data_IF_567100083179
#
_entry.id   IF_567100083179
#
_cell.length_a   1.000
_cell.length_b   1.000
_cell.length_c   1.000
_cell.angle_alpha   90.00
_cell.angle_beta   90.00
_cell.angle_gamma   90.00
#
_symmetry.space_group_name_H-M   'P 1'
#
loop_
_entity.id
_entity.type
_entity.pdbx_description
1 polymer ?
#
# COMPACT_ATOMS: atom_id res chain seq x y z
N UNK A 1 -2.66 -50.19 -63.59
CA UNK A 1 -3.07 -51.29 -62.54
C UNK A 1 -1.91 -50.32 -61.40
N UNK A 2 -2.97 -49.36 -60.44
CA UNK A 2 -2.15 -48.38 -59.73
C UNK A 2 -1.30 -48.75 -58.10
N UNK A 3 -0.59 -47.82 -58.21
CA UNK A 3 0.08 -47.71 -57.05
C UNK A 3 -0.41 -46.97 -56.18
N UNK A 4 -1.41 -47.29 -54.96
CA UNK A 4 -1.69 -46.38 -54.65
C UNK A 4 -1.84 -46.97 -52.72
N UNK A 5 -0.80 -48.13 -52.40
CA UNK A 5 -1.03 -48.58 -50.78
C UNK A 5 0.01 -48.26 -50.40
N UNK A 6 0.36 -47.19 -49.73
CA UNK A 6 0.72 -46.91 -48.52
C UNK A 6 0.81 -45.84 -47.85
N UNK A 7 0.58 -46.06 -46.20
CA UNK A 7 0.47 -45.50 -45.12
C UNK A 7 -1.39 -44.62 -45.27
N UNK A 8 -2.25 -44.81 -44.79
CA UNK A 8 -3.19 -43.96 -43.95
C UNK A 8 -2.81 -44.51 -42.43
N UNK A 9 -1.64 -43.75 -41.86
CA UNK A 9 -1.38 -43.96 -40.61
C UNK A 9 -2.23 -42.85 -40.03
N UNK A 10 -3.11 -43.18 -39.21
CA UNK A 10 -3.98 -42.69 -38.32
C UNK A 10 -2.76 -41.90 -37.63
N UNK A 11 -2.90 -40.71 -37.71
CA UNK A 11 -1.93 -39.79 -36.93
C UNK A 11 -3.85 -39.13 -35.93
N UNK A 12 -4.04 -39.75 -34.83
CA UNK A 12 -4.84 -39.25 -33.70
C UNK A 12 -4.43 -37.90 -33.23
N UNK A 13 -4.36 -36.83 -33.26
CA UNK A 13 -3.83 -35.58 -32.63
C UNK A 13 -4.22 -35.81 -31.08
N UNK A 14 -3.87 -36.30 -30.64
CA UNK A 14 -4.36 -36.18 -28.99
C UNK A 14 -4.06 -33.97 -28.54
N UNK A 15 -5.67 -34.02 -29.05
CA UNK A 15 -5.77 -32.08 -28.57
C UNK A 15 -5.56 -32.60 -26.97
N UNK A 16 -4.34 -32.39 -26.87
CA UNK A 16 -3.75 -32.04 -24.89
C UNK A 16 -4.50 -30.77 -24.78
N UNK A 17 -5.74 -30.71 -24.41
CA UNK A 17 -6.37 -29.88 -23.40
C UNK A 17 -6.00 -29.31 -22.41
N UNK A 18 -4.68 -28.16 -22.49
CA UNK A 18 -4.02 -27.68 -22.00
C UNK A 18 -4.87 -26.76 -20.68
N UNK A 19 -5.35 -27.32 -19.35
CA UNK A 19 -5.96 -26.17 -18.83
C UNK A 19 -5.68 -25.30 -17.99
N UNK A 20 -5.65 -24.23 -18.31
CA UNK A 20 -4.96 -23.13 -17.64
C UNK A 20 -5.98 -22.84 -16.67
N UNK A 21 -5.36 -22.80 -15.44
CA UNK A 21 -6.00 -22.49 -13.89
C UNK A 21 -6.04 -20.74 -14.05
N UNK A 22 -6.77 -20.87 -13.30
CA UNK A 22 -7.77 -18.60 -13.80
C UNK A 22 -8.25 -18.46 -12.21
N UNK A 23 -7.54 -17.47 -11.45
CA UNK A 23 -8.13 -16.71 -10.87
C UNK A 23 -8.74 -15.23 -11.00
N UNK A 24 -9.50 -15.21 -9.63
CA UNK A 24 -9.87 -13.14 -9.94
C UNK A 24 -9.42 -12.68 -8.86
N UNK A 25 -9.01 -11.64 -9.95
CA UNK A 25 -8.48 -10.62 -9.01
C UNK A 25 -9.07 -9.97 -7.36
N UNK A 26 -8.51 -10.01 -5.94
CA UNK A 26 -9.19 -9.51 -5.33
C UNK A 26 -9.83 -8.23 -5.41
N UNK A 27 -9.15 -7.05 -6.27
CA UNK A 27 -9.59 -6.34 -6.53
C UNK A 27 -10.17 -5.56 -7.37
N UNK A 28 -9.92 -6.42 -8.47
CA UNK A 28 -10.78 -5.25 -9.85
C UNK A 28 -11.67 -6.50 -9.92
N UNK A 29 -11.46 -7.71 -9.90
CA UNK A 29 -12.51 -9.09 -10.29
C UNK A 29 -12.60 -9.42 -11.48
N UNK A 30 -11.93 -8.87 -12.08
CA UNK A 30 -11.20 -9.45 -13.57
C UNK A 30 -10.27 -10.79 -13.18
N UNK A 31 -10.90 -12.53 -14.10
CA UNK A 31 -9.94 -13.16 -14.36
C UNK A 31 -8.86 -12.98 -14.82
N UNK A 32 -7.87 -13.60 -14.70
CA UNK A 32 -6.23 -13.63 -15.36
C UNK A 32 -5.93 -15.12 -14.62
N UNK A 33 -4.75 -15.85 -16.16
CA UNK A 33 -4.10 -16.79 -15.54
C UNK A 33 -3.64 -16.82 -14.22
N UNK A 34 -3.26 -17.93 -13.53
CA UNK A 34 -2.66 -17.78 -12.16
C UNK A 34 -1.28 -17.60 -12.19
N UNK A 35 -0.31 -17.55 -13.40
CA UNK A 35 1.16 -17.64 -13.52
C UNK A 35 1.47 -16.18 -13.50
N UNK A 36 0.51 -15.53 -13.59
CA UNK A 36 0.65 -13.45 -14.08
C UNK A 36 -0.12 -13.26 -12.66
N UNK A 37 -0.23 -13.22 -12.15
CA UNK A 37 -1.02 -13.04 -10.38
C UNK A 37 -0.11 -13.15 -9.18
N UNK A 38 -0.22 -12.06 -8.76
CA UNK A 38 0.24 -11.71 -7.17
C UNK A 38 -0.49 -11.99 -6.26
N UNK A 39 -0.06 -13.01 -4.91
CA UNK A 39 -0.47 -13.53 -3.94
C UNK A 39 -0.20 -12.43 -3.38
N UNK A 40 -0.85 -11.65 -2.06
CA UNK A 40 -0.85 -11.20 -1.20
C UNK A 40 -2.43 -11.75 -0.03
N UNK A 41 -1.57 -12.12 1.40
CA UNK A 41 -1.89 -13.20 2.04
C UNK A 41 -2.64 -14.25 1.57
N UNK A 42 -4.10 -14.21 1.72
CA UNK A 42 -5.23 -15.17 0.86
C UNK A 42 -5.54 -14.87 -0.33
N UNK A 43 -5.53 -13.80 -0.95
CA UNK A 43 -6.01 -13.06 -2.31
C UNK A 43 -4.92 -13.28 -3.15
N UNK A 44 -5.17 -12.99 -4.46
CA UNK A 44 -4.74 -13.12 -5.69
C UNK A 44 -4.96 -11.61 -6.22
N UNK A 45 -4.11 -11.36 -6.74
CA UNK A 45 -4.29 -9.34 -7.51
C UNK A 45 -3.09 -9.65 -8.80
N UNK A 46 -4.00 -8.66 -9.86
CA UNK A 46 -3.18 -8.56 -11.48
C UNK A 46 -2.53 -7.73 -10.93
N UNK A 47 -1.23 -8.16 -11.68
CA UNK A 47 0.17 -6.40 -11.56
C UNK A 47 -0.66 -5.20 -11.62
N UNK A 48 -1.37 -4.90 -12.37
CA UNK A 48 -2.09 -3.89 -12.14
C UNK A 48 -2.62 -2.94 -10.87
N UNK A 49 -3.40 -3.75 -10.43
CA UNK A 49 -3.92 -3.36 -8.96
C UNK A 49 -2.79 -3.59 -7.70
N UNK A 50 -1.53 -4.28 -7.66
CA UNK A 50 -0.63 -4.61 -7.21
C UNK A 50 0.24 -2.76 -7.09
N UNK A 51 0.34 -2.81 -8.40
CA UNK A 51 1.33 -1.54 -8.40
C UNK A 51 -0.11 -0.14 -8.00
N UNK A 52 -1.23 -0.22 -8.58
CA UNK A 52 -1.88 1.07 -7.85
C UNK A 52 -1.89 0.93 -6.19
N UNK A 53 -1.77 -0.50 -5.80
CA UNK A 53 -1.78 -0.37 -3.86
C UNK A 53 -0.38 0.58 -3.64
N UNK A 54 0.84 -0.47 -4.22
CA UNK A 54 1.88 0.38 -4.19
C UNK A 54 2.31 2.19 -3.88
N UNK A 55 1.26 2.50 -5.07
CA UNK A 55 1.24 4.22 -5.33
C UNK A 55 0.79 5.05 -4.38
N UNK A 56 -0.41 4.07 -4.09
CA UNK A 56 -1.46 4.45 -2.90
C UNK A 56 -0.59 4.85 -1.56
N UNK A 57 -0.02 3.63 -1.02
CA UNK A 57 0.72 3.56 0.42
C UNK A 57 1.90 4.79 0.16
N UNK A 58 2.64 4.73 -1.26
CA UNK A 58 3.54 6.03 -0.96
C UNK A 58 2.84 6.81 -0.72
N UNK A 59 2.08 7.96 -1.77
CA UNK A 59 1.18 8.81 -1.34
C UNK A 59 0.64 8.55 0.11
N UNK A 60 0.31 8.12 0.89
CA UNK A 60 -0.18 7.86 1.93
C UNK A 60 1.07 8.79 3.21
N UNK A 61 2.11 7.70 2.59
CA UNK A 61 3.18 8.05 3.44
C UNK A 61 3.68 9.16 3.54
N UNK A 62 3.80 9.72 1.88
CA UNK A 62 4.46 11.23 1.94
C UNK A 62 3.26 12.25 1.96
N UNK A 63 1.90 11.65 2.31
CA UNK A 63 0.80 12.56 3.00
C UNK A 63 1.09 12.74 4.31
N UNK A 64 1.45 11.85 5.02
CA UNK A 64 2.04 11.56 6.77
C UNK A 64 2.32 12.53 6.85
N UNK A 65 4.05 12.59 6.21
CA UNK A 65 5.50 13.08 6.19
C UNK A 65 5.02 14.96 5.73
N UNK A 66 4.28 14.91 4.60
CA UNK A 66 3.63 16.78 5.15
C UNK A 66 2.76 16.96 6.64
N UNK A 67 1.92 16.44 6.79
CA UNK A 67 1.62 16.48 7.94
C UNK A 67 2.32 16.54 9.28
N UNK A 68 3.05 15.70 9.23
CA UNK A 68 4.13 16.04 10.59
C UNK A 68 4.84 17.15 10.47
N UNK A 69 5.18 17.74 9.07
CA UNK A 69 6.15 18.96 8.83
C UNK A 69 5.52 19.88 9.55
N UNK A 70 4.14 20.01 8.91
CA UNK A 70 2.81 21.06 8.94
C UNK A 70 2.22 21.40 10.43
N UNK A 71 2.43 20.16 11.25
CA UNK A 71 2.05 19.59 12.84
C UNK A 71 2.26 21.13 13.93
N UNK A 72 1.64 21.81 13.99
CA UNK A 72 1.57 22.29 14.92
C UNK A 72 1.13 22.16 16.38
N UNK A 73 1.91 21.73 17.50
CA UNK A 73 1.33 21.22 18.48
C UNK A 73 1.29 22.09 19.06
N UNK A 74 0.33 22.01 20.62
CA UNK A 74 0.08 23.52 21.14
C UNK A 74 0.43 22.34 22.70
N UNK A 75 1.50 23.54 23.33
CA UNK A 75 1.98 22.99 24.75
C UNK A 75 1.69 24.10 25.62
N UNK A 76 1.24 23.43 27.07
CA UNK A 76 1.61 24.11 28.15
C UNK A 76 2.84 24.01 29.54
N UNK A 77 3.36 25.05 30.10
CA UNK A 77 4.31 24.67 30.57
C UNK A 77 3.82 24.88 32.04
N UNK A 78 4.09 23.69 32.79
CA UNK A 78 3.82 23.06 34.11
C UNK A 78 3.98 24.09 35.36
N UNK A 79 4.67 24.93 34.84
CA UNK A 79 5.48 25.89 35.85
C UNK A 79 4.56 27.43 36.14
N UNK A 80 4.64 27.85 34.84
CA UNK A 80 4.11 28.93 34.51
C UNK A 80 2.72 29.46 33.85
N UNK A 81 2.26 27.86 33.42
CA UNK A 81 0.83 27.97 32.70
C UNK A 81 0.92 28.33 31.03
N UNK A 82 1.85 28.96 30.75
CA UNK A 82 1.90 29.61 29.60
C UNK A 82 1.61 28.45 28.57
N UNK A 83 1.01 29.21 27.51
CA UNK A 83 1.25 28.11 26.47
C UNK A 83 1.34 28.44 24.62
N UNK A 84 1.86 27.82 24.16
CA UNK A 84 2.72 28.53 23.19
C UNK A 84 2.66 26.89 22.14
N UNK A 85 3.20 27.65 20.94
CA UNK A 85 3.10 26.35 19.93
C UNK A 85 4.27 26.17 19.00
N UNK A 86 4.04 24.68 18.69
CA UNK A 86 5.49 24.80 17.94
C UNK A 86 5.23 23.51 16.80
N UNK A 87 6.48 23.04 15.97
CA UNK A 87 6.27 22.10 15.54
C UNK A 87 7.29 20.84 16.03
N UNK A 88 6.18 19.96 15.61
CA UNK A 88 7.24 18.35 16.01
C UNK A 88 9.02 17.90 15.90
N UNK A 89 9.08 19.25 14.82
CA UNK A 89 10.85 19.01 14.09
C UNK A 89 11.87 19.99 14.99
N UNK A 90 10.85 20.92 16.06
CA UNK A 90 11.73 21.75 16.87
C UNK A 90 11.47 20.96 18.30
N UNK A 91 12.82 20.62 18.77
CA UNK A 91 12.64 20.22 20.10
C UNK A 91 13.13 21.40 21.08
N UNK A 92 12.20 21.86 21.57
CA UNK A 92 12.29 23.06 22.83
C UNK A 92 12.65 22.58 24.05
N UNK A 93 13.65 22.71 24.80
CA UNK A 93 13.78 21.96 25.95
C UNK A 93 13.57 22.54 27.12
N UNK A 94 12.88 23.88 26.72
CA UNK A 94 12.77 24.92 28.00
C UNK A 94 11.42 25.72 27.67
N UNK A 95 10.80 26.26 28.66
CA UNK A 95 9.29 27.53 28.22
C UNK A 95 9.93 28.19 27.92
N UNK A 96 9.87 28.88 26.94
CA UNK A 96 10.06 30.34 26.78
C UNK A 96 9.97 31.95 27.40
N UNK A 97 8.53 31.06 28.45
CA UNK A 97 8.45 32.47 29.08
C UNK A 97 9.24 32.40 30.81
N UNK A 98 9.21 31.08 31.11
CA UNK A 98 10.01 30.97 32.08
C UNK A 98 11.36 30.33 32.92
N UNK A 99 11.43 29.27 31.57
CA UNK A 99 12.81 28.49 31.39
C UNK A 99 12.40 27.23 32.17
N UNK A 100 11.32 27.09 32.26
CA UNK A 100 11.08 25.76 33.26
C UNK A 100 11.06 24.31 32.13
N UNK A 101 11.13 23.11 32.50
CA UNK A 101 11.33 21.97 31.75
C UNK A 101 10.12 21.07 31.33
N UNK A 102 9.41 21.32 32.42
CA UNK A 102 8.28 21.05 31.91
C UNK A 102 7.34 21.22 31.74
N UNK A 103 6.89 20.58 30.67
CA UNK A 103 5.42 20.91 30.14
C UNK A 103 4.73 19.65 29.50
N UNK A 104 3.39 19.82 28.98
CA UNK A 104 2.66 18.81 28.65
C UNK A 104 1.82 19.26 27.32
N UNK A 105 1.95 18.28 26.17
CA UNK A 105 1.27 18.42 25.21
C UNK A 105 -0.36 18.67 25.44
N UNK A 106 -1.31 19.68 24.86
CA UNK A 106 -3.10 19.59 25.04
C UNK A 106 -2.74 19.48 23.87
N UNK A 107 -3.17 18.35 24.11
CA UNK A 107 -3.68 17.24 22.61
C UNK A 107 -4.92 17.82 21.53
N UNK A 108 -5.12 18.23 20.17
CA UNK A 108 -6.11 18.80 19.38
C UNK A 108 -7.09 18.33 19.25
N UNK A 109 -8.32 19.14 20.34
CA UNK A 109 -9.86 18.58 19.82
C UNK A 109 -10.16 18.90 18.41
N UNK A 110 -9.88 18.19 17.22
CA UNK A 110 -10.67 18.54 15.95
C UNK A 110 -12.35 18.50 16.35
N UNK A 111 -12.66 19.49 15.91
CA UNK A 111 -13.95 19.28 16.00
C UNK A 111 -14.74 19.22 14.01
#
# INVERSE_FOLDING_TARGET
>A
MGFKDWITGLFTKEEEEVSYQTAACGRCGIEYPEDVMNVEGSMMFCNQCMDKKRLEEEDLERKRRLMSRTAILHFKCADCRFSFKRREEFKIRMCPNCGGVNFFAEGRSYK
#
